data_IF_331352384909
#
_entry.id   IF_331352384909
#
_cell.length_a   1.000
_cell.length_b   1.000
_cell.length_c   1.000
_cell.angle_alpha   90.00
_cell.angle_beta   90.00
_cell.angle_gamma   90.00
#
_symmetry.space_group_name_H-M   'P 1'
#
loop_
_entity.id
_entity.type
_entity.pdbx_description
1 polymer ?
#
# COMPACT_ATOMS: atom_id res chain seq x y z
N UNK A 1 -29.54 6.84 0.06
CA UNK A 1 -28.51 6.23 1.28
C UNK A 1 -29.57 5.40 1.75
N UNK A 2 -29.06 4.34 1.98
CA UNK A 2 -30.00 3.81 3.31
C UNK A 2 -29.97 4.80 4.66
N UNK A 3 -30.96 4.37 5.50
CA UNK A 3 -31.19 5.10 6.80
C UNK A 3 -29.92 4.18 8.03
N UNK A 4 -29.69 4.61 8.52
CA UNK A 4 -28.50 3.82 9.75
C UNK A 4 -29.18 2.55 10.40
N UNK A 5 -30.13 3.03 10.87
CA UNK A 5 -31.34 2.05 11.62
C UNK A 5 -31.61 0.96 10.79
N UNK A 6 -32.18 0.86 9.58
CA UNK A 6 -32.05 -0.08 8.55
C UNK A 6 -31.09 -0.86 8.54
N UNK A 7 -29.63 -0.09 8.05
CA UNK A 7 -28.45 -0.75 8.20
C UNK A 7 -28.10 -1.95 9.38
N UNK A 8 -28.79 -1.29 10.37
CA UNK A 8 -28.43 -2.13 12.11
C UNK A 8 -29.47 -3.44 11.93
N UNK A 9 -31.08 -3.01 11.57
CA UNK A 9 -31.81 -3.89 11.54
C UNK A 9 -31.85 -5.06 10.34
N UNK A 10 -31.20 -4.73 9.82
CA UNK A 10 -31.00 -6.22 8.53
C UNK A 10 -29.57 -6.46 8.83
N UNK A 11 -29.23 -6.41 10.08
CA UNK A 11 -27.31 -6.80 10.04
C UNK A 11 -26.41 -6.86 9.15
N UNK A 12 -27.25 -5.67 8.06
CA UNK A 12 -25.91 -5.81 6.74
C UNK A 12 -24.24 -5.69 7.03
N UNK A 13 -23.67 -4.88 8.19
CA UNK A 13 -22.57 -5.16 8.30
C UNK A 13 -22.06 -6.45 8.60
N UNK A 14 -23.10 -7.71 9.34
CA UNK A 14 -22.64 -9.04 9.52
C UNK A 14 -23.00 -9.58 8.35
N UNK A 15 -23.38 -8.82 6.92
CA UNK A 15 -23.26 -10.11 5.95
C UNK A 15 -21.71 -10.54 5.75
N UNK A 16 -21.89 -11.63 5.41
CA UNK A 16 -20.30 -12.02 5.17
C UNK A 16 -20.35 -13.11 3.37
N UNK A 17 -19.89 -12.45 2.81
CA UNK A 17 -19.51 -13.40 1.69
C UNK A 17 -18.02 -13.51 1.30
N UNK A 18 -17.76 -14.63 0.59
CA UNK A 18 -16.23 -14.99 0.21
C UNK A 18 -15.30 -14.13 -0.36
N UNK A 19 -15.34 -12.91 -0.30
CA UNK A 19 -14.26 -11.91 -0.59
C UNK A 19 -12.73 -11.99 -0.28
N UNK A 20 -12.48 -11.85 -1.08
CA UNK A 20 -10.52 -12.21 -0.82
C UNK A 20 -9.90 -11.27 -0.31
N UNK A 21 -10.22 -9.78 -0.53
CA UNK A 21 -9.59 -8.67 -0.09
C UNK A 21 -10.17 -7.72 0.90
N UNK A 22 -9.66 -7.54 1.88
CA UNK A 22 -10.42 -6.17 3.00
C UNK A 22 -10.76 -4.78 2.12
N UNK A 23 -10.24 -4.87 0.64
CA UNK A 23 -10.54 -3.74 -0.36
C UNK A 23 -12.28 -3.96 -0.46
N UNK A 24 -12.22 -5.14 -1.38
CA UNK A 24 -13.52 -5.99 -1.77
C UNK A 24 -14.71 -6.39 -0.31
N UNK A 25 -14.28 -6.10 0.69
CA UNK A 25 -15.36 -6.22 2.07
C UNK A 25 -15.77 -4.65 2.24
N UNK A 26 -14.66 -3.73 1.97
CA UNK A 26 -15.09 -2.29 2.21
C UNK A 26 -16.09 -1.77 1.27
N UNK A 27 -15.79 -2.43 -0.45
CA UNK A 27 -16.56 -2.02 -1.33
C UNK A 27 -18.17 -2.18 -1.53
N UNK A 28 -18.15 -3.77 -0.73
CA UNK A 28 -19.33 -4.80 -1.05
C UNK A 28 -20.10 -3.99 0.39
N UNK A 29 -19.43 -4.10 1.44
CA UNK A 29 -20.17 -2.64 2.40
C UNK A 29 -21.21 -1.44 1.95
N UNK A 30 -19.97 -1.04 1.51
CA UNK A 30 -20.54 0.55 0.90
C UNK A 30 -21.73 0.31 -0.28
N UNK A 31 -21.00 -0.40 -0.82
CA UNK A 31 -22.39 -1.17 -1.99
C UNK A 31 -23.63 -1.36 -1.79
N UNK A 32 -23.81 -1.81 -0.51
CA UNK A 32 -25.28 -2.09 0.28
C UNK A 32 -25.97 -0.72 0.42
N UNK A 33 -24.96 0.05 0.83
CA UNK A 33 -25.93 1.17 0.90
C UNK A 33 -26.31 2.09 -0.38
N UNK A 34 -26.14 2.00 -1.27
CA UNK A 34 -26.20 2.30 -2.77
C UNK A 34 -27.55 1.71 -3.62
N UNK A 35 -28.49 1.92 -2.87
CA UNK A 35 -29.83 2.16 -3.44
C UNK A 35 -30.32 2.50 -4.91
N UNK A 36 -30.88 1.44 -5.84
CA UNK A 36 -31.91 2.03 -6.96
C UNK A 36 -32.77 1.60 -7.21
N UNK A 37 -33.62 2.00 -7.69
CA UNK A 37 -35.01 1.77 -8.27
C UNK A 37 -34.77 1.54 -9.35
N UNK A 38 -33.90 2.14 -10.47
CA UNK A 38 -33.84 1.79 -11.95
C UNK A 38 -33.93 0.82 -12.41
N UNK A 39 -34.77 0.21 -13.03
CA UNK A 39 -34.36 -1.12 -13.62
C UNK A 39 -33.01 -1.43 -14.74
N UNK A 40 -32.54 -0.18 -15.60
CA UNK A 40 -31.59 -0.06 -15.93
C UNK A 40 -30.32 -0.29 -15.55
N UNK A 41 -30.31 0.35 -14.67
CA UNK A 41 -28.72 0.56 -13.38
C UNK A 41 -28.72 -0.88 -13.48
N UNK A 42 -30.28 -1.98 -12.31
CA UNK A 42 -30.07 -2.87 -11.77
C UNK A 42 -29.62 -4.07 -12.75
N UNK A 43 -30.22 -4.02 -13.97
CA UNK A 43 -29.83 -5.17 -15.14
C UNK A 43 -27.98 -4.51 -15.28
N UNK A 44 -27.59 -3.43 -15.12
CA UNK A 44 -26.26 -3.65 -15.86
C UNK A 44 -25.40 -3.69 -14.91
N UNK A 45 -26.17 -3.69 -13.31
CA UNK A 45 -25.41 -4.61 -12.50
C UNK A 45 -25.07 -6.25 -12.49
N UNK A 46 -26.34 -6.30 -12.57
CA UNK A 46 -26.68 -8.01 -13.11
C UNK A 46 -25.80 -8.55 -14.34
N UNK A 47 -25.12 -7.73 -15.27
CA UNK A 47 -24.75 -9.00 -16.26
C UNK A 47 -23.43 -8.70 -16.53
N UNK A 48 -22.38 -8.41 -15.38
CA UNK A 48 -20.82 -9.38 -15.13
C UNK A 48 -21.46 -10.44 -14.05
N UNK A 49 -22.28 -10.38 -13.61
CA UNK A 49 -22.21 -11.63 -12.42
C UNK A 49 -22.95 -12.92 -13.03
N UNK A 50 -23.90 -12.52 -13.99
CA UNK A 50 -24.48 -13.77 -14.85
C UNK A 50 -23.46 -13.78 -15.66
N UNK A 51 -22.68 -13.64 -16.41
CA UNK A 51 -20.92 -13.92 -16.91
C UNK A 51 -20.11 -14.31 -16.24
N UNK A 52 -19.64 -14.03 -15.29
CA UNK A 52 -19.08 -14.60 -14.33
C UNK A 52 -19.25 -16.00 -13.84
N UNK A 53 -20.77 -16.05 -13.36
CA UNK A 53 -21.20 -17.42 -12.76
C UNK A 53 -22.01 -18.47 -13.62
N UNK A 54 -21.32 -18.20 -15.21
CA UNK A 54 -21.59 -18.99 -16.53
C UNK A 54 -20.70 -19.47 -16.60
N UNK A 55 -19.17 -18.71 -16.50
CA UNK A 55 -17.91 -18.90 -16.52
C UNK A 55 -17.31 -19.29 -15.12
N UNK A 56 -17.31 -20.58 -14.71
CA UNK A 56 -16.42 -20.39 -13.42
C UNK A 56 -15.28 -20.95 -13.49
N UNK A 57 -14.30 -21.33 -14.58
CA UNK A 57 -13.33 -21.28 -14.67
C UNK A 57 -12.17 -20.12 -14.95
N UNK A 58 -12.70 -19.03 -15.40
CA UNK A 58 -12.46 -17.56 -15.38
C UNK A 58 -12.55 -17.13 -14.13
N UNK A 59 -14.11 -17.48 -13.22
CA UNK A 59 -14.03 -16.81 -11.82
C UNK A 59 -13.07 -17.14 -11.14
N UNK A 60 -12.72 -18.39 -11.04
CA UNK A 60 -12.16 -19.26 -10.08
C UNK A 60 -10.56 -18.52 -10.39
N UNK A 61 -10.01 -18.29 -11.37
CA UNK A 61 -9.12 -17.80 -11.81
C UNK A 61 -8.68 -16.31 -11.25
N UNK A 62 -9.66 -15.75 -11.68
CA UNK A 62 -9.92 -14.74 -10.94
C UNK A 62 -9.71 -14.63 -9.23
N UNK A 63 -10.51 -15.29 -8.79
CA UNK A 63 -10.29 -15.72 -7.18
C UNK A 63 -9.12 -16.06 -6.94
N UNK A 64 -8.22 -16.82 -7.19
CA UNK A 64 -7.18 -17.46 -7.19
C UNK A 64 -5.83 -15.90 -7.31
N UNK A 65 -6.05 -14.90 -7.98
CA UNK A 65 -5.24 -14.21 -8.45
C UNK A 65 -5.49 -13.25 -7.14
N UNK A 66 -6.57 -12.94 -6.62
CA UNK A 66 -7.47 -11.81 -5.95
C UNK A 66 -6.63 -12.42 -4.61
N UNK A 67 -6.73 -14.02 -4.33
CA UNK A 67 -5.73 -14.58 -2.88
C UNK A 67 -4.56 -13.62 -2.29
N UNK A 68 -3.84 -14.46 -4.03
CA UNK A 68 -2.30 -13.78 -3.85
C UNK A 68 -1.79 -12.08 -3.48
N UNK A 69 -2.50 -11.27 -3.57
CA UNK A 69 -2.76 -10.15 -3.38
C UNK A 69 -2.84 -9.59 -1.59
N UNK A 70 -3.53 -10.33 -1.10
CA UNK A 70 -4.68 -10.82 0.23
C UNK A 70 -3.85 -9.67 1.21
N UNK A 71 -2.29 -10.36 1.70
CA UNK A 71 -1.14 -9.63 2.42
C UNK A 71 -0.87 -8.06 1.63
N UNK A 72 -0.73 -8.09 0.47
CA UNK A 72 -0.33 -6.61 -0.14
C UNK A 72 -1.28 -5.78 -0.20
N UNK A 73 -2.44 -6.19 -0.39
CA UNK A 73 -3.47 -5.15 0.22
C UNK A 73 -3.34 -4.66 1.62
N UNK A 74 -3.28 -4.95 2.98
CA UNK A 74 -2.58 -4.48 4.33
C UNK A 74 -1.52 -3.75 4.11
N UNK A 75 -0.51 -3.99 3.35
CA UNK A 75 0.38 -3.17 2.79
C UNK A 75 0.33 -1.77 2.19
N UNK A 76 -0.34 -2.33 1.44
CA UNK A 76 -0.71 -0.62 0.68
C UNK A 76 -1.40 0.32 1.11
N UNK A 77 -2.77 -0.13 1.93
CA UNK A 77 -3.51 0.36 3.09
C UNK A 77 -2.34 1.46 4.01
N UNK A 78 -1.87 0.56 4.69
CA UNK A 78 -0.55 1.70 5.26
C UNK A 78 0.85 1.60 4.71
N UNK A 79 0.55 1.97 4.00
CA UNK A 79 1.27 2.66 2.81
C UNK A 79 0.83 4.37 1.76
N UNK A 80 -0.23 4.06 1.44
CA UNK A 80 -1.00 5.16 1.32
C UNK A 80 -2.08 6.19 2.36
N UNK A 81 -2.47 5.10 3.43
CA UNK A 81 -3.45 6.53 4.45
C UNK A 81 -1.76 7.08 5.39
N UNK A 82 -0.58 6.92 5.64
CA UNK A 82 0.40 7.34 5.77
C UNK A 82 -0.02 8.77 7.39
N UNK A 83 -0.61 8.09 7.76
CA UNK A 83 -0.66 9.02 9.35
C UNK A 83 0.21 8.91 10.53
N UNK A 84 0.99 8.45 10.08
CA UNK A 84 2.39 8.37 10.80
C UNK A 84 3.36 9.38 10.76
N UNK A 85 3.48 10.53 11.41
CA UNK A 85 4.87 11.44 11.24
C UNK A 85 5.88 10.61 10.86
N UNK A 86 5.94 9.59 11.50
CA UNK A 86 7.46 9.20 11.55
C UNK A 86 7.78 8.55 9.95
N UNK A 87 6.85 7.84 9.84
CA UNK A 87 7.12 6.67 8.46
C UNK A 87 7.46 8.60 7.24
N UNK A 88 6.33 9.51 7.32
CA UNK A 88 6.79 10.88 6.57
C UNK A 88 8.41 11.34 6.98
N UNK A 89 8.33 11.25 7.77
CA UNK A 89 10.02 11.53 8.23
C UNK A 89 11.19 11.16 7.57
N UNK A 90 11.01 9.39 7.74
CA UNK A 90 12.00 8.45 7.35
C UNK A 90 11.95 8.85 5.97
N UNK A 91 10.94 8.20 4.79
CA UNK A 91 10.39 8.93 3.63
C UNK A 91 11.31 9.78 3.16
N UNK A 92 11.25 10.85 3.60
CA UNK A 92 11.57 12.27 3.04
C UNK A 92 13.17 12.15 3.63
N UNK A 93 13.84 11.29 4.11
CA UNK A 93 15.23 11.43 4.52
C UNK A 93 16.13 10.46 3.04
N UNK A 94 14.57 9.30 2.50
CA UNK A 94 15.47 8.97 1.49
C UNK A 94 15.35 9.57 -0.10
N UNK A 95 13.82 9.51 0.17
CA UNK A 95 13.31 10.53 -1.81
C UNK A 95 13.53 11.77 -1.67
N UNK A 96 13.82 11.99 -3.01
CA UNK A 96 14.21 13.28 -3.16
C UNK A 96 12.89 13.79 -2.77
N UNK A 97 13.17 15.46 -2.79
CA UNK A 97 11.96 16.07 -2.16
C UNK A 97 11.24 16.28 -3.07
N UNK A 98 9.53 16.78 -3.41
CA UNK A 98 8.79 16.65 -4.19
C UNK A 98 8.56 17.81 -5.58
N UNK A 99 10.12 18.15 -5.85
CA UNK A 99 10.05 19.44 -6.75
C UNK A 99 10.07 18.37 -8.13
N UNK A 100 9.61 19.05 -9.17
CA UNK A 100 9.66 18.62 -10.73
C UNK A 100 10.82 17.51 -10.91
N UNK A 101 12.55 17.67 -10.46
CA UNK A 101 13.46 17.29 -10.69
C UNK A 101 13.81 16.08 -9.63
N UNK A 102 12.95 16.54 -8.67
CA UNK A 102 13.03 15.07 -7.19
C UNK A 102 11.81 14.18 -7.72
N UNK A 103 10.81 14.71 -8.44
CA UNK A 103 9.77 13.26 -8.78
C UNK A 103 10.23 12.94 -9.74
N UNK A 104 11.11 13.24 -11.10
CA UNK A 104 11.75 12.45 -11.97
C UNK A 104 13.18 11.86 -11.24
N UNK A 105 14.09 12.08 -10.36
CA UNK A 105 15.11 11.20 -9.38
C UNK A 105 13.91 10.05 -8.90
N UNK A 106 13.07 10.22 -7.97
CA UNK A 106 12.53 8.78 -7.55
C UNK A 106 11.86 7.79 -8.52
N UNK A 107 11.40 7.93 -9.54
CA UNK A 107 11.51 7.15 -11.14
C UNK A 107 12.69 6.42 -11.54
N UNK A 108 13.48 7.15 -11.22
CA UNK A 108 14.90 6.47 -11.84
C UNK A 108 15.29 5.35 -10.96
N UNK A 109 15.49 3.89 -11.41
CA UNK A 109 15.69 3.42 -10.12
C UNK A 109 17.52 3.81 -10.12
N UNK A 110 18.19 4.08 -11.10
CA UNK A 110 19.79 4.02 -11.18
C UNK A 110 20.16 5.20 -10.05
N UNK A 111 19.38 6.17 -10.33
CA UNK A 111 19.35 7.59 -8.94
C UNK A 111 19.08 7.09 -7.46
N UNK A 112 17.97 6.09 -7.43
CA UNK A 112 17.44 5.74 -6.29
C UNK A 112 19.14 4.60 -5.85
N UNK A 113 19.34 3.66 -6.89
CA UNK A 113 20.51 2.86 -6.43
C UNK A 113 21.73 3.92 -6.06
N UNK A 114 21.91 5.28 -6.87
CA UNK A 114 23.52 5.84 -6.53
C UNK A 114 22.73 6.17 -5.24
N UNK A 115 21.89 6.94 -4.95
CA UNK A 115 21.66 8.07 -3.86
C UNK A 115 21.93 6.89 -2.28
N UNK A 116 21.12 5.67 -2.56
CA UNK A 116 21.35 4.73 -1.31
C UNK A 116 22.90 4.45 -0.98
N UNK A 117 23.63 3.67 -2.06
CA UNK A 117 24.87 3.70 -2.38
C UNK A 117 25.95 5.15 -1.67
N UNK A 118 25.62 6.06 -1.76
CA UNK A 118 26.62 7.40 -1.36
C UNK A 118 26.08 7.25 0.06
N UNK A 119 24.84 7.35 0.75
CA UNK A 119 24.43 7.54 1.93
C UNK A 119 25.10 6.47 2.87
N UNK A 120 25.23 4.85 2.15
CA UNK A 120 25.06 3.70 3.42
C UNK A 120 26.69 3.45 3.16
N UNK A 121 27.42 3.90 2.23
CA UNK A 121 28.63 3.03 1.73
C UNK A 121 29.88 4.18 1.70
N UNK A 122 29.12 5.14 0.78
CA UNK A 122 30.97 6.07 0.55
C UNK A 122 30.28 7.30 1.25
N UNK A 123 29.87 7.63 1.73
CA UNK A 123 29.40 8.98 3.04
C UNK A 123 30.60 8.13 4.25
N UNK A 124 29.81 7.15 5.43
CA UNK A 124 30.35 6.25 5.85
C UNK A 124 32.21 6.28 5.80
N UNK A 125 32.33 5.65 4.54
CA UNK A 125 33.85 5.67 4.21
C UNK A 125 34.69 6.62 4.35
N UNK A 126 34.22 7.85 3.78
CA UNK A 126 34.79 8.90 3.36
C UNK A 126 34.83 9.92 4.96
N UNK A 127 33.80 9.51 5.85
CA UNK A 127 34.14 9.85 7.18
C UNK A 127 35.34 9.28 7.83
N UNK A 128 35.45 7.84 7.62
CA UNK A 128 36.22 7.18 8.20
C UNK A 128 38.29 7.88 7.66
N UNK A 129 37.99 7.64 6.14
CA UNK A 129 39.19 8.05 5.46
C UNK A 129 39.75 9.42 5.21
N UNK A 130 38.73 10.10 6.08
CA UNK A 130 39.02 11.64 5.61
C UNK A 130 40.07 12.53 6.38
N UNK A 131 40.68 11.22 8.18
CA UNK A 131 41.60 11.75 8.49
C UNK A 131 42.87 12.17 8.05
N UNK A 132 43.24 10.77 6.88
CA UNK A 132 44.12 9.90 6.24
C UNK A 132 44.18 10.78 5.04
N UNK A 133 42.83 10.83 4.08
CA UNK A 133 42.82 11.96 3.02
C UNK A 133 43.75 13.32 3.52
N UNK A 134 43.50 13.91 4.79
CA UNK A 134 43.51 15.18 4.66
C UNK A 134 45.13 14.85 5.28
N UNK A 135 46.02 14.14 5.39
CA UNK A 135 47.46 13.64 5.83
C UNK A 135 48.09 13.77 4.58
N UNK A 136 47.48 12.82 3.65
CA UNK A 136 48.29 12.18 2.27
C UNK A 136 47.73 13.36 1.17
N UNK A 137 46.82 13.79 1.01
CA UNK A 137 46.60 14.47 -0.03
C UNK A 137 48.02 15.87 -0.17
N UNK A 138 47.89 16.72 0.96
CA UNK A 138 48.87 17.96 1.10
C UNK A 138 50.87 17.20 1.07
N UNK A 139 50.84 16.08 1.15
CA UNK A 139 52.08 15.85 1.25
C UNK A 139 52.50 15.13 -0.62
N UNK A 140 50.95 14.85 -1.09
CA UNK A 140 51.54 14.88 -2.64
C UNK A 140 51.85 16.49 -3.48
N UNK A 141 50.72 17.17 -2.85
CA UNK A 141 50.27 18.43 -3.11
C UNK A 141 51.39 18.96 -3.12
N UNK A 142 52.30 19.54 -1.90
CA UNK A 142 53.57 20.16 -1.38
C UNK A 142 54.83 19.40 -2.76
N UNK A 143 54.45 17.96 -3.15
CA UNK A 143 55.66 17.91 -3.74
C UNK A 143 55.35 17.80 -4.56
N UNK A 144 54.08 18.23 -5.64
CA UNK A 144 54.02 18.44 -6.92
C UNK A 144 54.32 20.01 -7.32
N UNK A 145 54.00 20.83 -6.19
CA UNK A 145 53.82 22.03 -6.16
C UNK A 145 54.98 22.65 -5.90
N UNK A 146 56.35 22.42 -5.48
CA UNK A 146 57.63 22.43 -4.81
C UNK A 146 58.70 21.29 -4.98
N UNK A 147 58.87 21.33 -6.25
CA UNK A 147 59.60 20.12 -6.60
C UNK A 147 60.89 20.21 -6.04
N UNK A 148 61.07 21.45 -5.61
CA UNK A 148 62.50 22.17 -5.20
C UNK A 148 63.17 21.90 -3.71
N UNK A 149 62.01 21.25 -2.92
CA UNK A 149 61.48 20.91 -1.96
C UNK A 149 61.90 19.61 -1.09
N UNK A 150 63.42 19.27 -1.23
CA UNK A 150 63.26 17.83 -0.99
C UNK A 150 62.96 17.42 0.58
N UNK A 151 61.81 16.78 0.99
CA UNK A 151 61.95 16.53 2.15
C UNK A 151 61.43 15.24 2.26
N UNK A 152 61.87 14.45 3.51
CA UNK A 152 61.39 12.45 3.92
C UNK A 152 60.23 12.42 4.11
N UNK A 153 59.72 11.27 3.87
CA UNK A 153 58.41 11.12 4.38
C UNK A 153 58.67 11.31 5.93
N UNK A 154 59.72 11.33 6.66
CA UNK A 154 59.31 10.99 8.23
C UNK A 154 59.21 12.24 8.59
N UNK A 155 60.59 13.58 7.89
CA UNK A 155 60.38 14.95 8.21
C UNK A 155 59.03 15.69 7.91
N UNK A 156 58.02 14.92 7.18
CA UNK A 156 56.97 15.31 6.70
C UNK A 156 55.72 14.75 7.88
N UNK A 157 56.07 13.47 8.10
CA UNK A 157 55.08 12.95 9.20
C UNK A 157 55.55 13.71 10.77
N UNK A 158 56.86 14.09 11.24
CA UNK A 158 56.74 14.76 12.18
C UNK A 158 56.48 16.35 11.95
N UNK A 159 56.40 16.71 10.91
CA UNK A 159 55.71 18.32 10.92
C UNK A 159 54.53 17.89 10.57
N UNK A 160 53.47 17.09 10.36
CA UNK A 160 52.28 16.82 10.16
C UNK A 160 51.94 16.33 11.93
N UNK A 161 52.42 15.56 13.06
CA UNK A 161 52.60 15.39 13.91
C UNK A 161 52.40 16.26 15.06
N UNK A 162 53.73 17.40 14.73
CA UNK A 162 53.42 18.77 15.62
C UNK A 162 52.57 19.83 15.41
N UNK A 163 51.55 19.58 14.24
CA UNK A 163 50.69 20.19 13.40
C UNK A 163 49.40 19.79 13.75
N UNK A 164 49.01 18.69 14.02
CA UNK A 164 47.75 17.95 14.75
C UNK A 164 47.91 18.27 16.17
N UNK A 165 49.38 18.00 16.93
CA UNK A 165 49.46 18.71 18.14
C UNK A 165 48.93 19.64 18.64
N UNK A 166 49.53 20.88 17.36
CA UNK A 166 48.60 21.84 17.64
C UNK A 166 47.37 22.06 17.45
N UNK A 167 47.32 21.96 16.21
CA UNK A 167 45.27 21.87 16.07
C UNK A 167 44.68 21.05 17.32
N UNK A 168 45.16 19.81 17.87
CA UNK A 168 44.32 19.74 18.88
C UNK A 168 44.42 20.89 20.01
N UNK A 169 44.06 22.43 19.96
CA UNK A 169 44.37 23.35 20.87
C UNK A 169 43.94 23.49 22.01
N UNK A 170 44.83 22.76 22.69
CA UNK A 170 44.56 22.46 24.11
C UNK A 170 44.89 24.44 24.38
N UNK A 171 43.79 25.04 24.89
CA UNK A 171 43.43 26.84 24.98
C UNK A 171 45.18 27.15 25.96
N UNK A 172 45.81 28.05 25.75
CA UNK A 172 47.13 28.13 25.93
C UNK A 172 47.26 28.57 27.42
N UNK A 173 46.32 28.68 28.35
CA UNK A 173 45.53 28.30 29.88
C UNK A 173 45.66 26.92 30.66
N UNK A 174 45.92 25.94 29.54
CA UNK A 174 45.83 24.58 29.86
C UNK A 174 46.95 23.43 29.87
N UNK A 175 48.10 24.57 28.48
CA UNK A 175 49.39 24.19 28.22
C UNK A 175 50.28 24.03 29.94
N UNK A 176 50.23 23.13 29.77
CA UNK A 176 51.49 22.54 31.27
C UNK A 176 52.47 23.48 30.58
N UNK A 177 53.34 24.20 31.55
CA UNK A 177 54.53 25.05 31.34
C UNK A 177 55.35 24.37 32.90
N UNK A 178 54.92 23.72 33.16
CA UNK A 178 56.03 22.90 34.88
C UNK A 178 56.14 21.31 34.92
N UNK A 179 57.51 20.49 34.38
CA UNK A 179 57.15 19.26 34.74
C UNK A 179 56.26 18.52 35.72
N UNK A 180 55.83 19.61 36.74
CA UNK A 180 55.63 18.90 38.45
C UNK A 180 53.90 19.76 38.18
N UNK A 181 53.84 20.06 37.44
CA UNK A 181 51.91 20.57 37.13
C UNK A 181 51.33 19.26 37.05
N UNK A 182 50.94 18.30 37.51
CA UNK A 182 49.95 16.83 37.72
C UNK A 182 48.72 17.32 37.11
N UNK A 183 48.22 18.34 37.97
CA UNK A 183 46.66 19.17 37.17
C UNK A 183 46.86 19.99 35.63
N UNK A 184 47.60 20.39 35.28
CA UNK A 184 47.77 21.30 33.62
C UNK A 184 47.79 19.96 32.83
N UNK A 185 48.30 18.84 33.32
CA UNK A 185 48.24 17.26 32.59
C UNK A 185 46.94 15.85 32.22
N UNK A 186 46.55 16.37 33.91
CA UNK A 186 45.13 16.11 33.82
C UNK A 186 44.35 16.67 33.01
N UNK A 187 43.84 17.97 32.86
CA UNK A 187 43.29 18.73 32.28
C UNK A 187 43.44 18.55 30.48
N UNK A 188 45.10 18.56 30.59
CA UNK A 188 45.53 18.09 28.98
C UNK A 188 44.97 16.69 28.27
N UNK A 189 45.27 15.68 29.02
CA UNK A 189 44.54 14.20 29.24
C UNK A 189 43.64 14.31 28.89
N UNK A 190 42.55 14.79 29.40
CA UNK A 190 41.07 15.11 29.34
C UNK A 190 40.49 15.70 28.14
N UNK A 191 41.41 16.95 28.06
CA UNK A 191 40.40 17.39 26.41
C UNK A 191 41.08 16.69 25.45
N UNK A 192 42.49 16.10 25.04
CA UNK A 192 42.51 14.97 24.25
C UNK A 192 41.70 13.68 24.24
N UNK A 193 41.40 13.19 25.27
CA UNK A 193 40.19 12.29 25.30
C UNK A 193 39.07 13.06 25.22
N UNK A 194 38.55 13.85 25.11
CA UNK A 194 36.96 14.24 25.03
C UNK A 194 37.26 14.85 22.91
N UNK A 195 38.38 15.18 22.64
CA UNK A 195 38.18 15.76 21.11
C UNK A 195 38.43 13.86 20.54
N UNK A 196 38.71 13.03 20.30
CA UNK A 196 39.04 11.64 20.36
C UNK A 196 37.63 10.84 20.53
N UNK A 197 37.06 11.17 21.50
CA UNK A 197 35.77 10.99 22.06
C UNK A 197 34.77 11.65 20.84
N UNK A 198 34.97 12.42 20.94
CA UNK A 198 33.66 13.65 19.75
C UNK A 198 34.46 12.84 18.16
N UNK A 199 35.32 12.24 17.96
CA UNK A 199 35.32 12.00 16.45
C UNK A 199 34.85 10.47 17.06
N UNK A 200 35.42 9.38 17.94
CA UNK A 200 34.64 8.25 17.02
C UNK A 200 33.46 8.47 17.54
N UNK A 201 32.72 9.49 18.05
CA UNK A 201 31.33 8.99 18.39
C UNK A 201 30.68 9.66 16.77
N UNK A 202 31.67 10.89 15.97
CA UNK A 202 31.21 11.44 14.63
C UNK A 202 31.23 10.06 13.52
N UNK A 203 31.88 9.25 13.96
CA UNK A 203 32.07 8.41 13.04
C UNK A 203 31.44 6.92 12.93
N UNK A 204 31.28 6.84 14.54
CA UNK A 204 29.46 6.31 14.74
C UNK A 204 28.37 6.06 14.22
N UNK A 205 28.03 7.62 14.50
CA UNK A 205 27.10 8.11 14.40
C UNK A 205 26.83 8.34 12.90
N UNK A 206 27.50 8.25 12.07
CA UNK A 206 28.01 8.20 10.28
C UNK A 206 27.26 6.63 10.54
N UNK A 207 27.74 5.91 10.88
CA UNK A 207 27.96 4.27 11.09
C UNK A 207 26.40 3.63 11.10
N UNK A 208 25.66 4.57 12.83
CA UNK A 208 24.45 4.31 13.00
C UNK A 208 23.49 4.71 12.17
N UNK A 209 23.35 5.99 11.40
CA UNK A 209 22.83 6.43 10.35
C UNK A 209 22.35 5.71 8.91
N UNK A 210 23.63 5.22 8.60
CA UNK A 210 23.89 4.47 7.03
C UNK A 210 23.03 3.37 7.41
N UNK A 211 22.90 2.43 8.68
CA UNK A 211 22.32 1.46 9.04
C UNK A 211 20.78 1.44 9.13
N UNK A 212 20.24 2.41 9.73
CA UNK A 212 19.10 2.96 10.04
C UNK A 212 18.64 3.43 8.58
N UNK A 213 19.24 4.22 7.71
CA UNK A 213 18.44 4.10 6.06
C UNK A 213 18.88 3.49 5.25
N UNK A 214 19.77 2.25 5.54
CA UNK A 214 19.39 0.98 4.75
C UNK A 214 18.17 0.13 5.21
N UNK A 215 17.86 0.24 6.57
CA UNK A 215 16.42 -0.47 7.37
C UNK A 215 15.76 0.16 6.37
N UNK A 216 15.56 1.49 6.01
CA UNK A 216 14.12 2.17 5.84
C UNK A 216 14.47 1.75 4.32
N UNK A 217 15.28 1.77 3.51
CA UNK A 217 15.65 1.34 2.03
C UNK A 217 14.90 -0.19 1.77
N UNK A 218 14.77 -1.09 2.76
CA UNK A 218 14.18 -1.91 2.45
C UNK A 218 12.60 -2.48 2.88
N UNK A 219 12.48 -1.81 3.57
CA UNK A 219 11.07 -1.41 4.04
C UNK A 219 10.10 -0.81 2.81
N UNK A 220 10.97 0.56 2.41
CA UNK A 220 10.22 1.11 1.32
C UNK A 220 10.09 0.25 0.25
N UNK A 221 11.45 -1.20 -0.34
CA UNK A 221 11.62 -1.91 -1.40
C UNK A 221 10.82 -2.34 -1.41
N UNK A 222 10.55 -3.12 0.25
CA UNK A 222 9.11 -4.01 0.29
C UNK A 222 7.51 -3.93 0.27
N UNK A 223 7.13 -2.16 0.56
CA UNK A 223 6.07 -2.06 0.07
C UNK A 223 6.07 -1.79 -1.49
N UNK A 224 6.98 -0.84 -2.07
CA UNK A 224 7.34 -0.98 -3.73
C UNK A 224 6.26 -2.24 -4.17
N UNK A 225 7.47 -3.23 -3.56
CA UNK A 225 7.28 -4.43 -4.47
C UNK A 225 5.46 -4.90 -4.13
N UNK A 226 5.16 -4.52 -3.39
CA UNK A 226 3.58 -5.01 -3.03
C UNK A 226 2.84 -4.20 -3.84
N UNK A 227 3.15 -3.01 -4.15
CA UNK A 227 2.66 -2.30 -5.00
C UNK A 227 2.83 -2.64 -6.59
N UNK A 228 3.76 -3.26 -6.77
CA UNK A 228 4.20 -3.56 -8.26
C UNK A 228 3.12 -5.41 -8.27
N UNK A 229 3.19 -6.10 -7.17
CA UNK A 229 2.65 -7.09 -7.32
C UNK A 229 0.87 -6.95 -7.62
N UNK A 230 0.33 -5.89 -6.87
CA UNK A 230 -0.88 -6.13 -7.49
C UNK A 230 -1.41 -5.71 -8.39
N UNK A 231 -0.41 -4.59 -9.01
CA UNK A 231 -0.45 -4.42 -10.41
C UNK A 231 0.15 -5.09 -10.90
N UNK A 232 0.55 -5.87 -11.19
CA UNK A 232 1.06 -7.51 -12.15
C UNK A 232 -0.24 -8.15 -11.96
N UNK A 233 -0.89 -8.35 -11.04
CA UNK A 233 -2.27 -8.96 -10.75
C UNK A 233 -3.19 -8.29 -11.37
N UNK A 234 -3.38 -6.97 -11.31
CA UNK A 234 -4.59 -6.32 -12.06
C UNK A 234 -4.55 -6.69 -13.49
N UNK A 235 -3.43 -6.92 -13.89
CA UNK A 235 -3.15 -6.84 -15.45
C UNK A 235 -3.39 -8.04 -15.77
N UNK A 236 -3.38 -9.22 -15.19
CA UNK A 236 -3.57 -10.71 -15.40
C UNK A 236 -4.81 -11.20 -15.18
N UNK A 237 -5.59 -10.75 -14.06
CA UNK A 237 -7.23 -10.25 -14.41
C UNK A 237 -7.58 -9.59 -15.40
N UNK A 238 -7.59 -8.18 -15.85
CA UNK A 238 -7.65 -7.83 -16.73
C UNK A 238 -7.32 -8.81 -18.25
N UNK A 239 -6.55 -9.38 -18.36
CA UNK A 239 -6.04 -10.36 -19.67
C UNK A 239 -7.58 -11.42 -19.38
N UNK A 240 -7.60 -12.19 -18.37
CA UNK A 240 -8.30 -12.87 -18.17
C UNK A 240 -9.70 -12.98 -18.47
N UNK A 241 -10.67 -11.39 -17.79
CA UNK A 241 -11.57 -10.86 -18.74
C UNK A 241 -11.50 -10.76 -20.07
N UNK A 242 -10.72 -10.68 -20.94
CA UNK A 242 -10.51 -10.23 -22.08
C UNK A 242 -10.44 -11.44 -23.11
N UNK A 243 -10.43 -13.09 -22.31
CA UNK A 243 -10.52 -14.11 -22.81
C UNK A 243 -11.82 -14.37 -23.03
N UNK A 244 -13.13 -14.27 -22.27
CA UNK A 244 -14.78 -13.82 -22.83
C UNK A 244 -14.81 -13.99 -24.62
N UNK A 245 -15.76 -14.62 -24.74
CA UNK A 245 -16.18 -14.05 -25.97
C UNK A 245 -16.72 -12.69 -26.25
N UNK A 246 -16.89 -12.35 -27.42
CA UNK A 246 -17.67 -11.02 -27.56
C UNK A 246 -18.34 -10.33 -27.30
N UNK A 247 -19.62 -11.35 -27.61
CA UNK A 247 -20.65 -11.04 -26.40
C UNK A 247 -20.90 -10.79 -24.98
N UNK A 248 -20.41 -11.69 -24.51
CA UNK A 248 -20.14 -11.46 -23.06
C UNK A 248 -18.80 -10.70 -22.88
N UNK A 249 -17.80 -10.02 -23.12
CA UNK A 249 -17.08 -8.94 -23.01
C UNK A 249 -17.99 -7.95 -23.30
N UNK A 250 -19.37 -7.47 -23.88
CA UNK A 250 -20.04 -6.52 -23.90
C UNK A 250 -20.45 -6.60 -22.69
N UNK A 251 -20.97 -7.84 -21.92
CA UNK A 251 -21.50 -7.27 -20.59
C UNK A 251 -21.06 -7.23 -19.82
N UNK A 252 -19.47 -6.86 -19.72
CA UNK A 252 -18.75 -6.70 -18.97
C UNK A 252 -18.20 -5.58 -18.91
N UNK A 253 -18.49 -4.78 -20.08
CA UNK A 253 -17.75 -3.92 -20.89
C UNK A 253 -17.12 -2.84 -20.15
N UNK A 254 -18.46 -2.17 -19.02
CA UNK A 254 -17.60 -0.88 -18.21
C UNK A 254 -16.52 -1.83 -17.06
N UNK A 255 -16.31 -2.66 -16.72
CA UNK A 255 -15.41 -3.28 -15.97
C UNK A 255 -14.14 -3.77 -16.67
N UNK A 256 -14.01 -3.88 -18.27
CA UNK A 256 -12.89 -4.27 -18.76
C UNK A 256 -12.40 -3.00 -19.29
N UNK A 257 -13.11 -1.73 -19.46
CA UNK A 257 -13.16 -0.60 -19.94
C UNK A 257 -12.22 0.44 -19.15
N UNK A 258 -12.85 0.69 -17.76
CA UNK A 258 -12.18 1.19 -16.05
C UNK A 258 -11.20 0.29 -16.19
N UNK A 259 -11.10 -1.07 -16.00
CA UNK A 259 -9.21 -1.58 -16.05
C UNK A 259 -8.25 -1.22 -17.32
N UNK A 260 -8.94 -1.54 -18.25
CA UNK A 260 -8.00 -0.73 -19.28
C UNK A 260 -7.22 0.34 -18.67
N UNK A 261 -8.39 1.96 -18.85
CA UNK A 261 -8.12 2.64 -18.12
C UNK A 261 -6.81 3.37 -17.19
N UNK A 262 -7.51 2.69 -16.11
CA UNK A 262 -6.36 2.49 -14.98
C UNK A 262 -5.31 1.85 -15.16
N UNK A 263 -5.01 0.39 -15.40
CA UNK A 263 -3.79 0.06 -16.04
C UNK A 263 -3.07 0.61 -16.85
N UNK A 264 -3.41 1.38 -17.88
CA UNK A 264 -2.67 2.20 -18.77
C UNK A 264 -2.39 3.53 -18.03
N UNK A 265 -3.12 3.89 -16.99
CA UNK A 265 -2.74 4.87 -16.08
C UNK A 265 -1.15 4.56 -15.01
N UNK A 266 -1.15 3.19 -14.76
CA UNK A 266 -0.30 2.42 -14.01
C UNK A 266 0.94 2.07 -14.58
N UNK A 267 0.92 2.54 -16.26
CA UNK A 267 2.00 1.93 -16.96
C UNK A 267 3.65 2.42 -16.89
N UNK A 268 3.61 3.66 -16.24
CA UNK A 268 5.04 3.86 -15.82
C UNK A 268 5.81 2.90 -14.62
N UNK A 269 4.99 2.03 -13.89
CA UNK A 269 5.19 1.47 -12.94
C UNK A 269 6.03 -0.40 -13.61
N UNK A 270 5.55 -0.33 -14.70
CA UNK A 270 6.03 -1.65 -15.71
C UNK A 270 7.59 -1.94 -15.49
N UNK A 271 8.44 -0.85 -15.49
CA UNK A 271 10.12 -1.10 -15.34
C UNK A 271 10.63 -0.35 -13.86
N UNK A 272 9.95 0.04 -13.27
CA UNK A 272 10.61 0.51 -12.02
C UNK A 272 11.33 -0.92 -10.72
N UNK A 273 11.95 -0.55 -10.02
CA UNK A 273 12.28 -1.43 -8.89
C UNK A 273 11.11 -0.92 -7.80
N UNK A 274 11.50 -1.90 -6.37
CA UNK A 274 10.26 -1.98 -5.44
C UNK A 274 10.12 -0.25 -4.97
N UNK A 275 11.64 0.32 -4.38
CA UNK A 275 11.38 1.64 -4.14
C UNK A 275 11.44 2.55 -4.96
N UNK A 276 11.62 2.79 -6.40
CA UNK A 276 11.41 3.53 -7.33
C UNK A 276 9.94 3.24 -7.36
N UNK A 277 8.94 3.03 -7.42
CA UNK A 277 7.45 2.35 -7.21
C UNK A 277 6.40 2.86 -6.31
N UNK A 278 7.43 2.54 -5.22
CA UNK A 278 6.77 3.36 -3.64
C UNK A 278 6.99 5.06 -4.10
N UNK A 279 8.52 5.35 -4.33
CA UNK A 279 9.00 7.03 -4.65
C UNK A 279 7.49 7.55 -5.54
N UNK A 280 7.60 6.46 -6.77
CA UNK A 280 6.07 7.32 -8.12
C UNK A 280 4.85 7.35 -7.28
N UNK A 281 4.33 6.30 -6.15
CA UNK A 281 2.91 6.69 -5.98
C UNK A 281 3.31 7.54 -4.55
N UNK A 282 4.01 7.67 -4.17
CA UNK A 282 4.57 8.05 -3.17
C UNK A 282 3.99 9.86 -3.15
N UNK A 283 4.51 10.40 -4.87
CA UNK A 283 3.78 11.46 -4.91
C UNK A 283 2.86 11.89 -5.82
N UNK A 284 2.29 10.34 -6.00
CA UNK A 284 0.59 10.87 -6.73
C UNK A 284 -0.30 8.93 -6.69
N UNK A 285 -0.62 9.54 -5.39
CA UNK A 285 -1.53 8.04 -4.91
C UNK A 285 -2.49 7.34 -5.99
N UNK A 286 -2.85 8.22 -6.63
CA UNK A 286 -4.00 8.63 -7.62
C UNK A 286 -4.74 7.12 -8.50
N UNK A 287 -3.95 7.05 -9.05
CA UNK A 287 -3.92 5.85 -9.80
C UNK A 287 -3.92 4.63 -9.24
N UNK A 288 -3.23 4.39 -7.93
CA UNK A 288 -3.14 3.46 -7.08
C UNK A 288 -4.81 2.99 -6.17
N UNK A 289 -4.93 4.10 -6.12
CA UNK A 289 -6.26 4.07 -5.52
C UNK A 289 -7.78 3.90 -6.18
N UNK A 290 -7.30 4.10 -7.83
CA UNK A 290 -8.63 3.74 -8.67
C UNK A 290 -7.76 2.83 -8.77
N UNK A 291 -6.79 1.79 -8.77
CA UNK A 291 -6.48 0.65 -9.07
C UNK A 291 -7.25 -0.31 -7.82
N UNK A 292 -7.20 0.15 -6.72
CA UNK A 292 -7.69 -0.35 -5.53
C UNK A 292 -9.40 -0.11 -5.52
N UNK A 293 -9.93 0.63 -6.03
CA UNK A 293 -11.34 0.32 -5.78
C UNK A 293 -11.91 -0.51 -7.43
N UNK A 294 -10.88 -0.35 -8.11
CA UNK A 294 -11.42 -1.76 -9.55
C UNK A 294 -11.24 -3.05 -9.15
N UNK A 295 -10.27 -3.02 -8.20
CA UNK A 295 -9.76 -4.65 -7.72
C UNK A 295 -10.86 -4.77 -6.95
N UNK A 296 -11.46 -4.38 -6.07
CA UNK A 296 -12.48 -4.54 -4.83
C UNK A 296 -13.50 -4.77 -5.66
N UNK A 297 -14.13 -3.97 -6.57
CA UNK A 297 -15.37 -4.46 -7.77
C UNK A 297 -15.50 -5.20 -8.26
N UNK A 298 -14.07 -5.96 -8.64
CA UNK A 298 -13.47 -7.16 -9.29
C UNK A 298 -13.95 -8.40 -8.41
N UNK A 299 -13.45 -8.24 -7.45
CA UNK A 299 -13.74 -9.15 -5.83
C UNK A 299 -15.23 -9.13 -5.46
N UNK A 300 -15.78 -7.88 -5.21
CA UNK A 300 -17.43 -8.50 -5.40
C UNK A 300 -18.27 -8.90 -6.47
N UNK A 301 -17.57 -8.85 -7.61
CA UNK A 301 -18.44 -9.39 -8.54
C UNK A 301 -18.14 -10.99 -8.41
N UNK A 302 -16.81 -11.49 -8.92
CA UNK A 302 -16.72 -12.42 -8.32
C UNK A 302 -16.66 -13.56 -7.19
N UNK A 303 -16.76 -12.78 -6.04
CA UNK A 303 -17.48 -13.59 -4.67
C UNK A 303 -19.25 -13.82 -4.85
N UNK A 304 -19.76 -12.74 -5.95
CA UNK A 304 -21.42 -13.06 -5.75
C UNK A 304 -21.72 -13.58 -6.55
N UNK A 305 -20.83 -14.09 -7.76
CA UNK A 305 -20.84 -14.61 -8.75
C UNK A 305 -21.02 -16.30 -8.73
N UNK A 306 -20.15 -16.72 -7.33
CA UNK A 306 -19.55 -17.53 -6.51
C UNK A 306 -20.71 -17.61 -5.73
N UNK A 307 -21.66 -17.12 -5.25
CA UNK A 307 -22.54 -17.71 -4.11
C UNK A 307 -23.37 -18.60 -4.59
N UNK A 308 -23.62 -19.60 -3.70
CA UNK A 308 -24.66 -21.11 -3.91
C UNK A 308 -26.10 -20.10 -3.81
N UNK A 309 -27.37 -20.63 -4.26
CA UNK A 309 -28.41 -20.13 -3.78
C UNK A 309 -28.99 -18.90 -3.92
N UNK A 310 -28.83 -18.14 -5.11
CA UNK A 310 -29.18 -16.87 -5.16
C UNK A 310 -29.25 -16.70 -6.51
N UNK A 311 -30.43 -15.91 -6.44
CA UNK A 311 -30.83 -15.62 -8.11
C UNK A 311 -30.93 -14.08 -8.74
N UNK A 312 -30.78 -13.57 -9.87
CA UNK A 312 -30.90 -12.37 -10.32
C UNK A 312 -32.13 -12.10 -10.75
N UNK A 313 -32.84 -10.81 -9.80
CA UNK A 313 -34.43 -10.96 -9.89
C UNK A 313 -34.61 -9.96 -11.25
N UNK A 314 -35.77 -10.74 -11.62
CA UNK A 314 -36.63 -9.72 -12.94
C UNK A 314 -37.32 -9.03 -12.79
N UNK A 315 -37.51 -8.00 -13.24
CA UNK A 315 -37.83 -6.47 -13.12
C UNK A 315 -39.34 -7.00 -14.00
N UNK A 316 -40.62 -6.87 -13.07
CA UNK A 316 -41.80 -6.84 -13.72
C UNK A 316 -42.64 -5.27 -13.81
N UNK A 317 -43.49 -5.86 -14.85
CA UNK A 317 -44.57 -4.11 -14.97
C UNK A 317 -45.41 -4.68 -14.08
N UNK A 318 -45.74 -5.46 -13.02
CA UNK A 318 -47.01 -5.38 -12.35
C UNK A 318 -46.21 -4.95 -10.86
N UNK A 319 -46.82 -3.98 -9.72
CA UNK A 319 -46.07 -4.00 -8.74
C UNK A 319 -46.63 -5.02 -7.61
N UNK A 320 -45.64 -5.78 -7.42
CA UNK A 320 -45.81 -6.74 -6.82
C UNK A 320 -44.14 -7.28 -6.82
N UNK A 321 -43.97 -7.88 -5.18
CA UNK A 321 -42.81 -9.03 -5.08
C UNK A 321 -43.50 -10.12 -4.78
N UNK A 322 -42.62 -10.84 -5.53
CA UNK A 322 -42.70 -12.33 -5.73
C UNK A 322 -41.53 -13.16 -4.99
N UNK A 323 -40.97 -13.46 -3.92
CA UNK A 323 -39.63 -14.46 -3.79
C UNK A 323 -39.57 -15.83 -3.78
N UNK A 324 -39.30 -16.68 -4.06
CA UNK A 324 -39.54 -18.40 -4.16
C UNK A 324 -38.36 -18.30 -3.04
N UNK A 325 -37.93 -19.66 -2.09
CA UNK A 325 -36.94 -19.79 -1.32
C UNK A 325 -36.18 -19.03 -0.78
N UNK A 326 -36.80 -17.76 -0.59
CA UNK A 326 -35.85 -16.67 0.52
C UNK A 326 -35.33 -17.37 1.46
N UNK A 327 -34.33 -16.90 1.74
CA UNK A 327 -33.69 -17.01 3.26
C UNK A 327 -32.40 -16.44 3.60
N UNK A 328 -32.63 -16.40 4.88
CA UNK A 328 -31.00 -15.57 5.40
C UNK A 328 -29.67 -16.05 5.60
N UNK A 329 -28.51 -15.64 4.37
CA UNK A 329 -27.61 -16.16 4.52
C UNK A 329 -27.05 -16.17 5.86
N UNK A 330 -27.21 -15.54 7.14
CA UNK A 330 -25.80 -15.84 8.05
C UNK A 330 -26.69 -17.35 8.82
N UNK A 331 -27.85 -17.81 8.85
CA UNK A 331 -28.69 -18.63 9.50
C UNK A 331 -28.23 -19.39 9.24
N UNK A 332 -27.85 -20.34 9.75
CA UNK A 332 -27.14 -22.39 9.17
C UNK A 332 -28.36 -22.91 9.30
N UNK A 333 -28.98 -23.80 8.40
CA UNK A 333 -30.46 -24.45 7.87
C UNK A 333 -31.67 -23.06 7.74
N UNK A 334 -31.59 -22.29 7.52
CA UNK A 334 -32.73 -21.62 7.70
C UNK A 334 -33.28 -22.30 6.45
N UNK A 335 -34.60 -22.35 7.21
CA UNK A 335 -35.93 -22.64 6.50
C UNK A 335 -36.41 -21.82 5.29
N UNK A 336 -36.18 -22.39 3.63
CA UNK A 336 -36.49 -21.58 3.00
C UNK A 336 -37.89 -21.14 2.77
N UNK A 337 -38.52 -19.63 2.26
CA UNK A 337 -39.79 -19.17 2.58
C UNK A 337 -40.25 -18.76 1.11
N UNK A 338 -41.65 -18.82 1.00
CA UNK A 338 -42.45 -18.31 -0.33
C UNK A 338 -42.87 -16.67 0.26
N UNK A 339 -42.40 -15.78 -0.47
CA UNK A 339 -42.93 -14.26 0.04
C UNK A 339 -44.04 -13.49 -1.51
N UNK A 340 -45.11 -13.43 -1.55
CA UNK A 340 -45.48 -12.84 -2.65
C UNK A 340 -46.53 -11.28 -1.67
N UNK A 341 -46.54 -10.03 -2.04
CA UNK A 341 -47.40 -9.55 -1.88
C UNK A 341 -47.33 -7.90 -3.10
N UNK A 342 -48.58 -7.59 -3.01
CA UNK A 342 -48.86 -6.29 -4.07
C UNK A 342 -49.10 -5.13 -3.45
N UNK A 343 -48.97 -5.40 -2.15
CA UNK A 343 -49.47 -4.48 -1.11
C UNK A 343 -48.74 -4.35 0.36
N UNK A 344 -49.88 -3.90 1.53
CA UNK A 344 -49.58 -4.15 2.89
C UNK A 344 -49.30 -5.67 3.30
N UNK A 345 -48.38 -6.06 3.71
CA UNK A 345 -48.54 -7.62 4.29
C UNK A 345 -48.33 -7.57 5.99
N UNK A 346 -48.87 -8.53 6.40
CA UNK A 346 -49.03 -8.44 8.25
C UNK A 346 -48.39 -9.76 8.69
N UNK A 347 -46.85 -9.99 9.53
CA UNK A 347 -46.69 -11.49 9.59
C UNK A 347 -46.82 -11.23 11.32
N UNK A 348 -47.71 -12.86 11.42
CA UNK A 348 -48.04 -13.07 12.87
C UNK A 348 -47.59 -14.61 13.01
N UNK A 349 -47.08 -14.59 14.24
CA UNK A 349 -47.12 -16.11 14.90
C UNK A 349 -46.69 -16.44 16.30
N UNK A 350 -45.67 -17.45 16.56
CA UNK A 350 -45.61 -17.93 18.26
C UNK A 350 -44.02 -16.91 18.29
N UNK A 351 -43.86 -16.40 19.33
CA UNK A 351 -42.74 -16.17 20.08
C UNK A 351 -41.58 -17.07 19.41
N UNK A 352 -40.43 -16.73 18.88
CA UNK A 352 -39.01 -17.85 18.24
C UNK A 352 -39.73 -18.44 17.47
N UNK A 353 -41.22 -18.07 16.64
CA UNK A 353 -41.06 -18.67 15.68
C UNK A 353 -40.49 -18.29 14.83
N UNK A 354 -39.13 -17.25 13.95
CA UNK A 354 -38.57 -17.14 13.16
C UNK A 354 -39.17 -15.74 12.42
N UNK A 355 -39.92 -15.67 13.03
CA UNK A 355 -41.05 -13.96 12.26
C UNK A 355 -39.55 -13.33 11.87
N UNK A 356 -38.86 -12.33 12.65
CA UNK A 356 -37.87 -11.56 12.89
C UNK A 356 -36.60 -11.79 11.21
N UNK A 357 -36.01 -12.97 11.59
CA UNK A 357 -35.39 -14.01 10.56
C UNK A 357 -36.43 -13.64 9.25
N UNK A 358 -37.26 -14.34 8.89
CA UNK A 358 -37.77 -14.11 8.04
C UNK A 358 -38.06 -12.45 7.18
N UNK A 359 -38.36 -11.74 7.74
CA UNK A 359 -38.57 -9.99 7.80
C UNK A 359 -37.50 -9.60 7.16
N UNK A 360 -36.20 -10.09 8.03
CA UNK A 360 -34.73 -9.90 7.84
C UNK A 360 -34.62 -10.11 6.52
N UNK A 361 -34.62 -11.44 5.90
CA UNK A 361 -34.28 -12.16 4.97
C UNK A 361 -34.75 -11.60 3.86
N UNK A 362 -36.43 -11.03 3.38
CA UNK A 362 -37.21 -10.56 2.59
C UNK A 362 -36.67 -9.16 2.14
N UNK A 363 -36.42 -8.33 3.63
CA UNK A 363 -35.38 -7.02 3.26
C UNK A 363 -33.94 -7.02 2.77
N UNK A 364 -33.04 -8.47 3.22
CA UNK A 364 -32.06 -8.93 2.71
C UNK A 364 -31.94 -8.99 1.17
N UNK A 365 -33.17 -9.27 0.36
CA UNK A 365 -33.60 -9.83 -1.01
C UNK A 365 -33.33 -8.77 -1.71
N UNK A 366 -34.22 -7.80 -0.99
CA UNK A 366 -34.69 -6.48 -1.55
C UNK A 366 -33.56 -5.50 -1.75
N UNK A 367 -32.59 -5.47 -0.51
CA UNK A 367 -31.47 -4.25 -0.82
C UNK A 367 -30.19 -5.17 -1.60
N UNK A 368 -30.04 -6.41 -1.51
CA UNK A 368 -29.29 -6.63 -2.70
C UNK A 368 -29.80 -6.87 -3.54
N UNK A 369 -31.04 -7.16 -4.55
CA UNK A 369 -31.47 -6.88 -5.71
C UNK A 369 -31.21 -5.55 -6.29
N UNK A 370 -31.70 -4.08 -5.19
CA UNK A 370 -31.51 -2.78 -5.72
C UNK A 370 -29.86 -2.47 -5.55
N UNK A 371 -29.18 -2.65 -4.93
CA UNK A 371 -27.64 -2.44 -4.70
C UNK A 371 -27.11 -3.17 -5.69
N UNK A 372 -27.14 -4.65 -5.40
CA UNK A 372 -26.01 -5.72 -6.40
C UNK A 372 -26.49 -6.57 -7.32
N UNK A 373 -27.80 -6.25 -7.63
CA UNK A 373 -28.47 -7.28 -8.88
C UNK A 373 -28.42 -8.65 -7.97
N UNK A 374 -28.61 -9.33 -7.13
CA UNK A 374 -29.03 -9.96 -6.70
C UNK A 374 -29.48 -10.39 -5.52
N UNK A 375 -29.99 -11.67 -5.24
CA UNK A 375 -31.03 -11.68 -4.17
C UNK A 375 -30.96 -13.57 -3.69
N UNK A 376 -30.94 -13.50 -2.31
CA UNK A 376 -30.62 -14.68 -1.90
C UNK A 376 -32.18 -15.64 -1.43
N UNK A 377 -32.70 -16.06 -2.76
CA UNK A 377 -33.55 -16.93 -2.81
C UNK A 377 -33.47 -17.71 -4.54
N UNK A 378 -34.59 -18.81 -4.62
CA UNK A 378 -34.32 -18.98 -5.91
C UNK A 378 -34.83 -18.72 -7.16
N UNK A 379 -35.73 -17.57 -6.56
CA UNK A 379 -36.30 -16.48 -7.79
C UNK A 379 -37.13 -15.26 -7.28
N UNK A 380 -36.63 -14.34 -7.99
CA UNK A 380 -37.23 -13.07 -7.44
C UNK A 380 -38.05 -11.91 -9.00
N UNK A 381 -38.92 -11.73 -8.90
CA UNK A 381 -39.87 -10.61 -9.47
C UNK A 381 -40.63 -9.91 -8.56
N UNK A 382 -40.06 -8.24 -9.32
CA UNK A 382 -40.43 -6.98 -8.49
C UNK A 382 -40.36 -5.98 -9.00
N UNK A 383 -40.99 -5.08 -8.77
CA UNK A 383 -40.95 -3.73 -10.13
C UNK A 383 -40.98 -2.39 -9.17
#
# INVERSE_FOLDING_TARGET
MLGSQVVSDLDLNTLDIPLQTTWGKLQFQAGLTDVTGDPAVIKRRQLPLMVLRIEPTICKSIINDLKTIKDSTVAIDDALENTDPRISESVSQILWKPTHYGAFLNKSPLAMNGLITWRTIILPAFAVLAPLIAVIIPFFLLRFLHPEIQFSTDEYMSRVRQVLLQQITIPSFLKSRDPNDRIGYLFESMFIALTLGMFVSGIWSQITNAIHTRTIWFDLEERGTHIQHVYKVGKRILTTLKTLSAKRQQACVKLIDAGELILQSCKSLDNLDGVATFGSVWNDSSHIKELKLWLAGVDCYTAIANLDNICFPKISKTTSIQLTDVHHPSVKGCVKNTFTTSGHSILTGPNRGGKSTYCKAVGLAVITAQTWGFAWASNMKWS
#
